data_IF_168330329211
#
_entry.id   IF_168330329211
#
_cell.length_a   1.000
_cell.length_b   1.000
_cell.length_c   1.000
_cell.angle_alpha   90.00
_cell.angle_beta   90.00
_cell.angle_gamma   90.00
#
_symmetry.space_group_name_H-M   'P 1'
#
loop_
_entity.id
_entity.type
_entity.pdbx_description
1 polymer ?
#
# COMPACT_ATOMS: atom_id res chain seq x y z
N UNK A 1 19.91 -9.72 3.41
CA UNK A 1 19.24 -11.22 3.49
C UNK A 1 18.66 -10.96 5.02
N UNK A 2 19.28 -10.60 5.92
CA UNK A 2 18.69 -10.34 7.38
C UNK A 2 17.29 -9.87 7.40
N UNK A 3 16.98 -8.98 7.22
CA UNK A 3 16.34 -8.01 6.72
C UNK A 3 14.56 -8.30 6.42
N UNK A 4 15.16 -9.26 5.49
CA UNK A 4 13.80 -10.17 4.61
C UNK A 4 12.91 -11.50 5.40
N UNK A 5 14.18 -11.98 5.95
CA UNK A 5 13.98 -12.63 7.46
C UNK A 5 12.69 -12.30 8.29
N UNK A 6 13.41 -11.27 9.10
CA UNK A 6 12.57 -10.36 10.14
C UNK A 6 11.50 -10.06 10.01
N UNK A 7 11.04 -10.07 8.20
CA UNK A 7 9.70 -9.27 7.96
C UNK A 7 9.00 -10.39 7.66
N UNK A 8 9.33 -11.73 7.02
CA UNK A 8 8.62 -13.18 7.11
C UNK A 8 8.14 -13.49 8.44
N UNK A 9 9.22 -12.99 9.06
CA UNK A 9 9.15 -13.65 10.53
C UNK A 9 7.76 -12.54 11.23
N UNK A 10 7.85 -11.20 11.07
CA UNK A 10 6.41 -10.38 11.66
C UNK A 10 5.54 -10.53 11.10
N UNK A 11 5.22 -10.68 9.74
CA UNK A 11 3.69 -11.79 9.69
C UNK A 11 3.79 -12.94 10.04
N UNK A 12 4.80 -14.17 10.61
CA UNK A 12 4.42 -14.98 11.33
C UNK A 12 4.46 -14.54 12.44
N UNK A 13 4.92 -13.82 13.31
CA UNK A 13 5.12 -13.35 14.64
C UNK A 13 3.14 -12.65 14.77
N UNK A 14 3.05 -11.82 14.03
CA UNK A 14 1.68 -11.56 13.94
C UNK A 14 0.65 -13.06 13.73
N UNK A 15 0.96 -13.70 12.59
CA UNK A 15 0.32 -14.88 12.43
C UNK A 15 0.19 -15.79 14.20
N UNK A 16 1.47 -15.84 14.47
CA UNK A 16 1.41 -16.88 15.52
C UNK A 16 1.30 -16.54 17.07
N UNK A 17 1.01 -15.01 17.33
CA UNK A 17 1.11 -14.27 18.52
C UNK A 17 -0.23 -13.87 18.34
N UNK A 18 -0.94 -13.91 17.10
CA UNK A 18 -2.20 -13.92 17.01
C UNK A 18 -3.05 -15.10 17.35
N UNK A 19 -2.53 -16.29 17.24
CA UNK A 19 -2.79 -17.35 16.93
C UNK A 19 -3.22 -17.94 18.86
N UNK A 20 -1.92 -17.33 19.73
CA UNK A 20 -2.06 -17.57 20.90
C UNK A 20 -3.00 -16.80 21.85
N UNK A 21 -3.12 -15.55 21.18
CA UNK A 21 -4.09 -14.43 21.89
C UNK A 21 -5.55 -14.94 21.26
N UNK A 22 -5.91 -15.64 20.06
CA UNK A 22 -6.84 -16.07 19.40
C UNK A 22 -7.70 -17.40 20.35
N UNK A 23 -6.40 -18.27 21.19
CA UNK A 23 -7.12 -19.51 21.61
C UNK A 23 -7.74 -18.93 23.65
N UNK A 24 -7.28 -17.75 23.80
CA UNK A 24 -8.09 -17.15 24.73
C UNK A 24 -9.16 -16.81 24.35
N UNK A 25 -9.34 -16.22 23.49
CA UNK A 25 -10.39 -15.10 22.80
C UNK A 25 -11.45 -16.26 22.58
N UNK A 26 -10.99 -17.41 21.68
CA UNK A 26 -12.05 -18.70 21.55
C UNK A 26 -12.52 -19.07 22.14
N UNK A 27 -11.87 -19.28 23.91
CA UNK A 27 -12.95 -20.08 24.90
C UNK A 27 -14.11 -18.84 25.31
N UNK A 28 -14.25 -17.58 24.92
CA UNK A 28 -15.28 -16.99 25.63
C UNK A 28 -16.57 -16.65 24.55
N UNK A 29 -16.58 -16.75 23.34
CA UNK A 29 -17.40 -16.46 22.63
C UNK A 29 -18.34 -17.33 21.38
N UNK A 30 -19.52 -18.24 22.12
CA UNK A 30 -20.56 -18.75 21.47
C UNK A 30 -21.63 -18.18 20.64
N UNK A 31 -21.37 -17.51 19.62
CA UNK A 31 -22.52 -16.92 19.30
C UNK A 31 -22.43 -16.44 17.48
N UNK A 32 -21.23 -16.46 17.03
CA UNK A 32 -21.01 -15.92 15.81
C UNK A 32 -19.87 -17.11 15.33
N UNK A 33 -19.80 -17.89 13.85
CA UNK A 33 -18.36 -18.10 13.93
C UNK A 33 -17.17 -17.64 13.63
N UNK A 34 -17.37 -16.67 13.15
CA UNK A 34 -16.47 -15.21 13.72
C UNK A 34 -16.10 -15.61 14.88
N UNK A 35 -14.35 -15.22 14.98
CA UNK A 35 -13.64 -14.75 16.09
C UNK A 35 -12.75 -13.37 15.59
N UNK A 36 -12.81 -12.32 16.72
CA UNK A 36 -11.98 -11.20 16.03
C UNK A 36 -11.34 -10.70 17.31
N UNK A 37 -9.84 -10.24 17.40
CA UNK A 37 -8.91 -9.59 17.60
C UNK A 37 -8.33 -8.38 17.79
N UNK A 38 -8.08 -7.57 18.24
CA UNK A 38 -7.88 -5.87 18.41
C UNK A 38 -5.85 -6.23 18.43
N UNK A 39 -5.20 -6.03 17.50
CA UNK A 39 -3.63 -5.97 17.47
C UNK A 39 -2.72 -4.86 17.44
N UNK A 40 -3.67 -3.77 17.72
CA UNK A 40 -3.05 -2.41 18.16
C UNK A 40 -1.46 -2.82 18.46
N UNK A 41 -1.39 -3.19 19.51
CA UNK A 41 0.08 -3.01 20.06
C UNK A 41 1.36 -3.73 19.38
N UNK A 42 0.64 -5.18 19.10
CA UNK A 42 1.86 -5.81 18.02
C UNK A 42 2.02 -5.05 16.71
N UNK A 43 1.23 -4.14 16.01
CA UNK A 43 0.99 -3.43 15.03
C UNK A 43 2.53 -1.94 15.01
N UNK A 44 1.95 -1.82 16.55
CA UNK A 44 3.02 -0.77 16.78
C UNK A 44 4.45 -0.66 16.93
N UNK A 45 4.00 -2.42 17.43
CA UNK A 45 5.82 -2.91 17.33
C UNK A 45 6.19 -3.32 16.11
N UNK A 46 5.04 -3.35 15.49
CA UNK A 46 5.82 -4.14 13.99
C UNK A 46 6.42 -2.42 13.33
N UNK A 47 5.45 -1.37 13.71
CA UNK A 47 5.74 0.07 12.50
C UNK A 47 6.98 0.32 11.94
N UNK A 48 8.06 -0.19 12.56
CA UNK A 48 9.56 0.37 12.18
C UNK A 48 10.20 -0.48 11.44
N UNK A 49 9.99 -2.16 11.21
CA UNK A 49 10.23 -2.61 10.41
C UNK A 49 9.10 -2.37 8.79
N UNK A 50 7.79 -1.81 8.96
CA UNK A 50 6.85 -1.87 7.91
C UNK A 50 7.70 -0.45 7.18
N UNK A 51 7.75 0.47 7.80
CA UNK A 51 8.51 2.13 7.72
C UNK A 51 10.06 1.21 7.23
N UNK A 52 10.80 0.35 7.22
CA UNK A 52 12.31 -0.41 6.56
C UNK A 52 11.79 -0.61 5.27
N UNK A 53 10.38 -1.80 5.28
CA UNK A 53 9.98 -2.47 4.32
C UNK A 53 9.90 -1.65 2.67
N UNK A 54 8.83 -0.19 3.70
CA UNK A 54 8.49 0.52 2.29
C UNK A 54 10.01 1.31 1.34
N UNK A 55 10.87 1.50 2.40
CA UNK A 55 12.19 2.26 1.96
C UNK A 55 12.97 1.34 1.39
N UNK A 56 12.91 -0.07 1.69
CA UNK A 56 13.77 -1.31 0.81
C UNK A 56 12.94 -1.31 -0.60
N UNK A 57 11.95 -0.90 -0.63
CA UNK A 57 10.91 -1.20 -1.86
C UNK A 57 11.35 -0.21 -2.58
N UNK A 58 11.53 0.56 -2.32
CA UNK A 58 11.30 2.60 -3.05
C UNK A 58 10.49 2.93 -3.13
N UNK A 59 9.19 2.71 -2.16
CA UNK A 59 8.14 3.41 -1.82
C UNK A 59 7.82 4.81 -1.28
N UNK A 60 9.64 4.98 -0.85
CA UNK A 60 9.68 6.55 -0.27
C UNK A 60 11.59 7.06 -0.56
N UNK A 61 11.83 7.76 -1.42
CA UNK A 61 11.15 8.54 -2.51
C UNK A 61 10.33 7.24 -3.64
N UNK A 62 8.71 7.45 -3.47
CA UNK A 62 8.26 6.61 -4.69
C UNK A 62 8.46 7.17 -6.01
N UNK A 63 8.39 6.50 -7.26
CA UNK A 63 9.25 7.21 -8.29
C UNK A 63 7.15 7.40 -8.84
N UNK A 64 6.55 8.93 -9.51
CA UNK A 64 5.54 8.89 -10.09
C UNK A 64 5.90 8.93 -11.69
N UNK A 65 4.58 8.29 -12.29
CA UNK A 65 4.73 8.49 -13.93
C UNK A 65 4.49 10.17 -14.21
N UNK A 66 5.51 10.46 -15.51
CA UNK A 66 5.29 11.42 -16.18
C UNK A 66 3.71 11.71 -16.38
N UNK A 67 2.93 12.97 -16.77
CA UNK A 67 1.44 13.30 -17.08
C UNK A 67 1.38 14.46 -18.20
N UNK A 68 0.58 14.21 -19.07
CA UNK A 68 0.28 15.19 -20.19
C UNK A 68 -0.60 15.59 -19.54
N UNK A 69 -1.44 16.98 -19.91
CA UNK A 69 -2.38 17.12 -20.13
C UNK A 69 -3.14 18.68 -21.01
N UNK A 70 -3.91 18.54 -21.52
CA UNK A 70 -4.33 19.58 -22.35
C UNK A 70 -5.17 20.81 -21.57
N UNK A 71 -4.87 21.71 -21.69
CA UNK A 71 -5.48 23.01 -21.19
C UNK A 71 -6.45 23.61 -22.10
N UNK A 72 -7.60 23.99 -21.19
CA UNK A 72 -8.70 24.65 -21.85
C UNK A 72 -8.01 25.68 -22.57
N UNK A 73 -7.75 26.42 -23.57
CA UNK A 73 -7.69 27.87 -23.63
C UNK A 73 -9.13 29.07 -23.49
N UNK A 74 -8.98 29.66 -23.39
CA UNK A 74 -10.00 31.18 -24.13
C UNK A 74 -9.93 31.04 -25.41
N UNK A 75 -8.95 30.94 -26.33
CA UNK A 75 -8.78 31.51 -27.65
C UNK A 75 -8.42 30.07 -28.27
N UNK A 76 -8.51 29.04 -29.22
CA UNK A 76 -8.65 28.19 -30.25
C UNK A 76 -6.76 27.65 -30.45
N UNK A 77 -6.48 27.30 -29.12
CA UNK A 77 -4.64 26.84 -29.46
C UNK A 77 -4.58 25.63 -28.50
N UNK A 78 -3.87 24.66 -28.66
CA UNK A 78 -3.19 23.55 -27.95
C UNK A 78 -2.28 24.50 -26.69
N UNK A 79 -3.25 24.30 -25.55
CA UNK A 79 -2.16 24.40 -24.75
C UNK A 79 -2.00 23.71 -23.83
N UNK A 80 -1.12 22.67 -23.44
CA UNK A 80 -0.50 21.82 -22.90
C UNK A 80 0.76 21.76 -21.65
N UNK A 81 0.39 21.06 -20.53
CA UNK A 81 0.52 21.13 -19.46
C UNK A 81 1.70 19.55 -19.49
N UNK A 82 2.54 19.52 -19.40
CA UNK A 82 3.85 18.57 -18.74
C UNK A 82 4.15 18.35 -17.42
N UNK A 83 3.98 17.47 -17.04
CA UNK A 83 4.57 16.99 -15.38
C UNK A 83 5.75 16.12 -15.46
N UNK A 84 6.92 15.89 -15.44
CA UNK A 84 7.98 15.15 -15.90
C UNK A 84 8.70 14.67 -14.27
N UNK A 85 9.35 13.50 -14.14
CA UNK A 85 10.17 13.52 -12.82
C UNK A 85 9.44 13.53 -11.79
N UNK A 86 8.35 12.92 -11.57
CA UNK A 86 7.84 12.95 -10.52
C UNK A 86 8.19 12.09 -9.95
N UNK A 87 8.07 12.32 -8.37
CA UNK A 87 8.11 12.02 -7.06
C UNK A 87 7.19 12.04 -6.16
N UNK A 88 6.85 11.25 -5.06
CA UNK A 88 6.42 11.16 -3.45
C UNK A 88 6.49 10.88 -2.80
N UNK A 89 7.20 11.29 -1.81
CA UNK A 89 7.70 11.55 -0.57
C UNK A 89 7.08 11.12 1.12
N UNK A 90 7.19 10.90 2.35
CA UNK A 90 6.66 10.27 3.35
C UNK A 90 5.79 9.26 3.27
N UNK A 91 6.09 8.76 2.57
CA UNK A 91 5.38 7.39 2.49
C UNK A 91 5.82 6.25 3.80
N UNK A 92 7.05 6.63 4.40
CA UNK A 92 7.56 6.51 4.95
C UNK A 92 7.51 6.82 6.61
N UNK A 93 6.52 7.77 6.91
CA UNK A 93 6.11 8.31 8.32
C UNK A 93 4.61 7.60 8.37
N UNK A 94 4.10 6.50 7.65
CA UNK A 94 3.66 5.72 8.30
C UNK A 94 3.03 5.31 9.46
N UNK A 95 1.77 5.40 9.94
CA UNK A 95 1.50 5.04 11.71
C UNK A 95 0.16 4.33 10.83
N UNK A 96 -0.34 4.06 12.58
CA UNK A 96 -1.91 3.37 12.31
C UNK A 96 -2.50 5.00 12.53
N UNK A 97 -4.01 4.45 11.97
CA UNK A 97 -4.70 5.83 11.79
C UNK A 97 -6.24 5.24 12.51
N UNK A 98 -6.68 3.45 12.72
CA UNK A 98 -7.20 3.26 13.28
C UNK A 98 -7.11 2.04 13.84
N UNK A 99 -8.10 1.01 14.84
CA UNK A 99 -7.89 -0.34 15.43
C UNK A 99 -7.30 -1.31 14.07
N UNK A 100 -6.41 -1.87 14.40
CA UNK A 100 -5.78 -3.09 13.20
C UNK A 100 -6.61 -4.28 13.92
N UNK A 101 -7.73 -5.03 12.74
CA UNK A 101 -7.99 -5.94 13.80
C UNK A 101 -8.15 -7.35 12.55
N UNK A 102 -7.85 -8.17 13.37
CA UNK A 102 -7.60 -9.79 12.99
C UNK A 102 -9.18 -10.33 12.94
N UNK A 103 -9.62 -10.75 11.78
CA UNK A 103 -10.58 -11.95 12.25
C UNK A 103 -10.43 -13.18 11.75
N UNK A 104 -11.23 -14.36 11.93
CA UNK A 104 -11.27 -15.60 11.92
C UNK A 104 -12.26 -16.02 11.41
N UNK A 105 -12.37 -16.41 10.02
CA UNK A 105 -14.12 -16.84 9.98
C UNK A 105 -14.04 -17.91 8.16
N UNK A 106 -15.00 -19.01 8.14
CA UNK A 106 -14.49 -19.69 7.02
C UNK A 106 -13.33 -20.05 6.32
N UNK A 107 -12.86 -20.40 7.78
CA UNK A 107 -10.95 -20.86 7.41
C UNK A 107 -10.52 -19.51 6.80
N UNK A 108 -10.57 -18.62 7.21
CA UNK A 108 -9.93 -17.41 6.26
C UNK A 108 -9.69 -16.58 7.56
N UNK A 109 -8.19 -15.74 7.76
CA UNK A 109 -7.92 -15.18 8.80
C UNK A 109 -7.51 -13.89 8.04
N UNK A 110 -8.59 -12.97 8.64
CA UNK A 110 -8.40 -12.02 7.34
C UNK A 110 -7.81 -10.32 8.53
N UNK A 111 -6.59 -10.03 7.97
CA UNK A 111 -6.02 -8.61 8.76
C UNK A 111 -6.86 -7.39 8.10
N UNK A 112 -7.07 -6.54 8.92
CA UNK A 112 -7.71 -5.32 8.11
C UNK A 112 -6.95 -4.24 9.13
N UNK A 113 -6.13 -3.37 8.13
CA UNK A 113 -5.65 -2.63 8.78
C UNK A 113 -5.56 -1.01 8.30
N UNK A 114 -6.04 -0.03 8.88
CA UNK A 114 -6.11 1.16 8.47
C UNK A 114 -4.58 2.03 8.43
N UNK A 115 -3.96 2.59 7.98
CA UNK A 115 -2.38 3.45 7.61
C UNK A 115 -3.10 4.61 7.46
N UNK A 116 -2.37 5.32 8.15
CA UNK A 116 -1.74 7.13 8.25
C UNK A 116 -0.91 7.32 7.35
N UNK A 117 -0.95 8.50 7.28
CA UNK A 117 0.00 9.55 6.58
C UNK A 117 -0.20 10.63 6.21
N UNK A 118 0.72 11.50 7.36
CA UNK A 118 0.55 12.82 7.91
C UNK A 118 0.55 13.96 6.64
N UNK A 119 1.42 14.05 5.68
CA UNK A 119 2.55 14.89 5.46
C UNK A 119 3.09 13.77 4.50
N UNK A 120 1.97 13.70 2.77
CA UNK A 120 3.13 13.61 1.71
C UNK A 120 3.29 14.71 1.01
N UNK A 121 5.30 14.65 0.36
CA UNK A 121 4.92 15.39 -0.85
C UNK A 121 5.32 14.77 -2.24
N UNK A 122 4.58 15.69 -3.29
CA UNK A 122 4.15 15.20 -4.39
C UNK A 122 5.21 16.15 -5.47
N UNK A 123 6.49 15.76 -5.80
CA UNK A 123 6.92 16.97 -6.23
C UNK A 123 6.97 16.31 -7.98
N UNK A 124 6.62 17.48 -8.63
CA UNK A 124 7.62 17.57 -10.32
C UNK A 124 7.78 18.87 -10.79
N UNK A 125 8.69 18.44 -11.90
CA UNK A 125 8.66 19.68 -12.79
C UNK A 125 7.61 20.01 -13.91
N UNK A 126 7.28 20.96 -14.38
CA UNK A 126 5.88 21.32 -15.02
C UNK A 126 6.93 22.03 -16.04
N UNK A 127 6.25 21.35 -17.22
CA UNK A 127 6.53 22.14 -18.75
C UNK A 127 4.96 22.87 -19.44
N UNK A 128 4.56 23.79 -19.55
CA UNK A 128 3.84 24.34 -20.08
C UNK A 128 4.14 25.53 -20.84
N UNK A 129 3.89 24.52 -22.39
CA UNK A 129 3.47 25.16 -23.32
C UNK A 129 2.37 25.45 -24.43
N UNK A 130 2.26 27.03 -24.78
CA UNK A 130 1.49 27.17 -25.72
C UNK A 130 2.00 28.23 -26.99
N UNK A 131 1.71 28.13 -27.88
CA UNK A 131 1.95 29.12 -29.45
C UNK A 131 2.57 30.36 -28.12
N UNK A 132 2.45 31.02 -27.31
CA UNK A 132 2.96 32.53 -26.75
C UNK A 132 3.50 32.57 -25.90
N UNK A 133 3.65 31.22 -25.05
CA UNK A 133 4.08 30.97 -24.09
C UNK A 133 4.79 29.77 -23.68
N UNK A 134 5.96 29.74 -23.01
CA UNK A 134 7.29 28.25 -22.77
C UNK A 134 7.33 28.81 -21.27
N UNK A 135 6.74 28.26 -20.57
CA UNK A 135 7.14 28.12 -19.12
C UNK A 135 7.49 26.69 -18.49
N UNK A 136 8.93 26.90 -17.43
CA UNK A 136 8.82 25.75 -17.42
C UNK A 136 9.42 25.97 -15.40
N UNK A 137 9.05 24.97 -14.47
CA UNK A 137 9.31 25.12 -13.21
C UNK A 137 9.14 24.02 -12.47
N UNK A 138 8.79 24.63 -11.06
CA UNK A 138 8.37 22.64 -10.27
C UNK A 138 7.05 23.24 -9.95
N UNK A 139 6.30 21.89 -9.61
CA UNK A 139 5.10 22.30 -8.72
C UNK A 139 5.36 20.99 -7.92
N UNK A 140 5.01 21.77 -6.16
CA UNK A 140 5.28 20.90 -5.11
C UNK A 140 3.84 21.02 -4.78
N UNK A 141 3.00 19.42 -4.64
CA UNK A 141 2.04 18.91 -3.70
C UNK A 141 2.07 18.52 -2.66
N UNK A 142 1.31 18.98 -1.59
CA UNK A 142 1.17 18.61 -0.13
C UNK A 142 0.50 18.29 0.28
N UNK A 143 -0.06 16.84 0.30
CA UNK A 143 -0.90 16.15 0.30
C UNK A 143 -1.11 16.06 2.08
N UNK A 144 -2.42 16.27 2.94
CA UNK A 144 -2.38 15.34 4.35
C UNK A 144 -3.20 14.83 4.89
N UNK A 145 -3.02 14.14 6.23
CA UNK A 145 -4.18 13.07 6.57
C UNK A 145 -5.06 11.96 5.23
N UNK A 146 -3.97 11.42 5.02
CA UNK A 146 -4.16 10.39 4.03
C UNK A 146 -4.77 9.17 5.05
N UNK A 147 -5.68 8.34 4.73
CA UNK A 147 -5.71 7.18 5.22
C UNK A 147 -6.10 6.25 4.40
N UNK A 148 -5.08 5.03 4.13
CA UNK A 148 -5.07 3.76 2.86
C UNK A 148 -5.73 2.66 3.98
N UNK A 149 -6.81 2.00 3.39
CA UNK A 149 -6.97 0.95 4.00
C UNK A 149 -6.61 -0.32 3.19
N UNK A 150 -6.44 -1.62 4.25
CA UNK A 150 -4.85 -2.53 3.33
C UNK A 150 -5.88 -4.01 4.20
N UNK A 151 -6.68 -4.56 3.30
CA UNK A 151 -7.20 -6.75 3.95
C UNK A 151 -5.83 -7.05 3.14
N UNK A 152 -5.68 -7.99 4.67
CA UNK A 152 -4.75 -9.07 3.73
C UNK A 152 -5.94 -10.41 4.56
N UNK A 153 -5.68 -11.67 3.43
CA UNK A 153 -6.26 -12.87 4.13
C UNK A 153 -5.14 -13.83 3.70
N UNK A 154 -5.40 -14.87 4.98
CA UNK A 154 -4.63 -16.00 4.60
C UNK A 154 -5.82 -17.19 4.83
N UNK A 155 -5.99 -17.71 3.59
CA UNK A 155 -6.65 -18.79 3.29
C UNK A 155 -6.05 -20.24 4.34
N UNK A 156 -6.73 -20.75 4.92
CA UNK A 156 -6.22 -21.52 5.91
C UNK A 156 -6.17 -23.23 5.14
N UNK A 157 -6.91 -23.09 4.19
CA UNK A 157 -6.82 -24.81 2.83
C UNK A 157 -5.88 -24.78 2.58
N UNK A 158 -5.17 -23.72 1.81
CA UNK A 158 -3.98 -23.58 1.26
C UNK A 158 -3.06 -23.27 1.54
N UNK A 159 -3.22 -22.24 2.55
CA UNK A 159 -2.27 -21.75 3.49
C UNK A 159 -1.72 -20.44 2.39
N UNK A 160 -2.48 -20.18 1.22
CA UNK A 160 -2.24 -19.07 0.84
C UNK A 160 -2.62 -17.29 1.37
N UNK A 161 -2.14 -16.37 0.89
CA UNK A 161 -2.27 -15.15 1.31
C UNK A 161 -2.55 -14.67 0.12
N UNK A 162 -3.61 -13.40 0.60
CA UNK A 162 -3.88 -12.64 -0.51
C UNK A 162 -4.26 -11.12 -0.20
N UNK A 163 -4.36 -10.42 -1.10
CA UNK A 163 -4.46 -8.75 -0.66
C UNK A 163 -5.79 -8.26 -1.30
N UNK A 164 -6.97 -8.56 -1.03
CA UNK A 164 -8.20 -8.34 -1.56
C UNK A 164 -8.81 -6.69 -2.07
N UNK A 165 -7.42 -6.15 -0.84
CA UNK A 165 -7.99 -4.41 -0.93
C UNK A 165 -6.36 -3.91 -0.21
N UNK A 166 -6.17 -3.07 -1.19
CA UNK A 166 -4.64 -1.92 -1.04
C UNK A 166 -5.12 -0.71 -1.46
N UNK A 167 -6.09 0.48 -0.53
CA UNK A 167 -6.46 1.73 -1.24
C UNK A 167 -6.74 2.82 -0.28
N UNK A 168 -6.18 3.84 -0.70
CA UNK A 168 -6.78 5.00 0.02
C UNK A 168 -8.24 4.91 0.04
N UNK A 169 -8.58 5.36 1.37
CA UNK A 169 -9.79 5.29 1.79
C UNK A 169 -10.20 7.19 1.89
N UNK A 170 -9.26 7.64 2.62
CA UNK A 170 -9.65 9.07 3.08
C UNK A 170 -8.06 9.97 2.09
N UNK A 171 -8.84 11.22 1.80
CA UNK A 171 -7.27 12.43 1.44
C UNK A 171 -8.23 13.55 2.05
N UNK A 172 -7.86 14.40 3.31
CA UNK A 172 -8.69 15.97 3.77
C UNK A 172 -7.99 16.86 2.66
N UNK A 173 -6.54 17.16 2.70
CA UNK A 173 -6.15 18.52 2.55
C UNK A 173 -5.20 18.18 1.66
N UNK A 174 -5.44 18.92 0.28
CA UNK A 174 -4.28 19.12 -1.17
C UNK A 174 -4.34 20.62 -0.86
N UNK A 175 -2.88 21.19 -0.48
CA UNK A 175 -2.02 22.14 -0.68
C UNK A 175 -1.09 21.89 -2.16
N UNK A 176 -1.17 23.06 -2.92
CA UNK A 176 0.07 23.21 -4.16
C UNK A 176 0.52 24.40 -4.57
N UNK A 177 1.95 24.44 -4.11
CA UNK A 177 3.28 25.31 -4.24
C UNK A 177 3.77 25.18 -5.76
N UNK A 178 4.24 26.77 -6.05
CA UNK A 178 4.41 26.61 -7.71
C UNK A 178 5.47 27.70 -7.88
N UNK A 179 6.95 27.07 -8.20
CA UNK A 179 8.30 27.61 -8.26
C UNK A 179 8.72 27.83 -9.59
N UNK A 180 8.38 29.17 -9.81
CA UNK A 180 9.42 29.88 -11.39
C UNK A 180 8.77 30.94 -11.70
N UNK A 181 9.05 31.69 -12.93
CA UNK A 181 8.18 32.97 -13.27
C UNK A 181 7.10 32.64 -14.31
N UNK A 182 5.62 32.40 -13.51
CA UNK A 182 4.31 32.40 -13.81
C UNK A 182 4.01 33.95 -13.80
N UNK A 183 2.95 34.65 -14.32
CA UNK A 183 2.09 35.36 -14.51
C UNK A 183 0.63 35.02 -14.82
N UNK A 184 -0.21 36.17 -14.16
CA UNK A 184 -1.39 35.93 -13.74
C UNK A 184 -2.74 35.33 -14.27
N UNK A 185 -2.95 35.28 -15.68
CA UNK A 185 -4.38 34.72 -16.17
C UNK A 185 -3.95 32.94 -16.01
N UNK A 186 -2.71 32.87 -16.72
CA UNK A 186 -2.59 31.37 -17.23
C UNK A 186 -2.34 30.05 -15.67
N UNK A 187 -2.46 30.89 -14.49
CA UNK A 187 -1.59 30.28 -13.22
C UNK A 187 -3.20 29.84 -12.94
N UNK A 188 -3.91 30.43 -13.12
CA UNK A 188 -5.22 29.06 -12.51
C UNK A 188 -5.36 28.65 -13.11
N UNK A 189 -5.63 28.38 -14.70
CA UNK A 189 -5.78 27.53 -15.25
C UNK A 189 -4.81 25.95 -14.70
N UNK A 190 -3.45 26.39 -15.18
CA UNK A 190 -2.53 25.52 -14.52
C UNK A 190 -2.93 24.82 -13.11
N UNK A 191 -3.07 26.12 -12.19
CA UNK A 191 -3.48 25.12 -10.75
C UNK A 191 -5.02 24.39 -11.27
N UNK A 192 -5.83 24.31 -11.69
CA UNK A 192 -7.17 23.91 -12.06
C UNK A 192 -6.59 22.48 -12.51
N UNK A 193 -6.06 22.65 -13.28
CA UNK A 193 -5.68 21.16 -14.06
C UNK A 193 -5.11 20.50 -13.48
N UNK A 194 -3.56 21.25 -12.88
CA UNK A 194 -2.78 20.15 -11.65
C UNK A 194 -3.71 19.37 -10.53
N UNK A 195 -4.41 20.51 -10.14
CA UNK A 195 -5.20 19.79 -8.81
C UNK A 195 -5.96 19.03 -9.27
N UNK A 196 -6.79 18.91 -10.46
CA UNK A 196 -7.01 17.66 -10.79
C UNK A 196 -6.61 16.45 -11.50
N UNK A 197 -5.42 16.85 -11.70
CA UNK A 197 -4.47 15.78 -12.15
C UNK A 197 -3.99 15.34 -10.80
N UNK A 198 -3.66 15.43 -9.75
CA UNK A 198 -3.07 15.49 -8.76
C UNK A 198 -3.82 14.45 -7.99
N UNK A 199 -5.40 15.04 -7.53
CA UNK A 199 -6.12 14.34 -6.85
C UNK A 199 -6.46 12.69 -7.22
N UNK A 200 -6.80 12.82 -8.83
CA UNK A 200 -7.25 11.21 -9.53
C UNK A 200 -6.18 10.60 -9.74
N UNK A 201 -4.46 11.53 -10.57
CA UNK A 201 -3.55 10.67 -11.02
C UNK A 201 -2.78 9.87 -9.53
N UNK A 202 -2.38 10.89 -8.93
CA UNK A 202 -1.26 10.61 -7.59
C UNK A 202 -2.23 9.34 -6.65
N UNK A 203 -3.47 9.30 -6.42
CA UNK A 203 -4.30 8.46 -5.54
C UNK A 203 -4.16 6.95 -6.52
N UNK A 204 -4.11 7.31 -7.60
CA UNK A 204 -4.33 5.97 -8.99
C UNK A 204 -3.32 5.51 -8.66
N UNK A 205 -2.55 6.08 -8.62
CA UNK A 205 -0.66 5.71 -8.65
C UNK A 205 0.15 5.17 -7.66
N UNK A 206 -0.30 6.04 -6.08
CA UNK A 206 -0.23 4.99 -4.72
C UNK A 206 -0.62 4.14 -4.89
N UNK A 207 -2.40 4.32 -5.36
CA UNK A 207 -2.83 2.30 -4.90
C UNK A 207 -2.19 1.36 -5.49
N UNK A 208 -1.62 2.28 -6.94
CA UNK A 208 -1.19 0.94 -8.01
C UNK A 208 0.22 0.30 -7.28
N UNK A 209 1.40 1.33 -7.34
CA UNK A 209 2.42 0.77 -7.03
C UNK A 209 2.62 0.29 -5.48
N UNK A 210 1.99 1.04 -4.33
CA UNK A 210 1.72 -0.12 -3.15
C UNK A 210 1.16 -1.07 -3.54
N UNK A 211 0.13 -1.57 -3.91
CA UNK A 211 -0.44 -2.87 -4.18
C UNK A 211 0.33 -3.90 -5.18
N UNK A 212 1.15 -3.04 -5.91
CA UNK A 212 2.10 -3.68 -6.59
C UNK A 212 3.67 -4.85 -5.52
N UNK A 213 4.01 -3.57 -4.89
CA UNK A 213 4.77 -3.69 -3.71
C UNK A 213 4.48 -4.85 -3.11
N UNK A 214 2.84 -4.85 -2.13
CA UNK A 214 2.44 -5.93 -1.46
C UNK A 214 1.87 -7.23 -2.45
N UNK A 215 1.53 -7.61 -3.48
CA UNK A 215 1.25 -8.69 -4.47
C UNK A 215 3.09 -9.12 -4.63
N UNK A 216 3.61 -8.34 -5.27
CA UNK A 216 4.85 -9.37 -4.82
C UNK A 216 6.05 -9.71 -3.73
N UNK A 217 5.38 -9.21 -2.53
CA UNK A 217 5.80 -9.73 -1.34
C UNK A 217 5.20 -10.58 -0.96
N UNK A 218 3.67 -10.71 -1.18
CA UNK A 218 2.76 -11.68 -0.93
C UNK A 218 2.72 -13.10 -2.19
N UNK A 219 3.29 -12.70 -2.98
CA UNK A 219 3.72 -13.45 -3.76
C UNK A 219 5.24 -13.82 -3.76
N UNK A 220 6.33 -13.53 -3.32
CA UNK A 220 7.27 -14.52 -2.59
C UNK A 220 7.06 -15.25 -1.30
N UNK A 221 5.95 -14.96 -0.69
CA UNK A 221 5.29 -15.47 0.52
C UNK A 221 4.40 -17.16 -0.21
N UNK A 222 3.92 -16.42 -0.91
CA UNK A 222 3.05 -18.15 -1.43
C UNK A 222 4.19 -18.73 -2.03
N UNK A 223 5.15 -18.55 -3.07
CA UNK A 223 6.39 -19.37 -3.51
C UNK A 223 7.07 -20.44 -2.61
N UNK A 224 7.43 -19.58 -1.56
CA UNK A 224 7.65 -20.51 0.26
C UNK A 224 6.82 -21.71 0.18
N UNK A 225 5.53 -21.16 0.56
CA UNK A 225 4.55 -22.81 0.78
C UNK A 225 4.46 -23.48 -0.26
N UNK A 226 4.58 -24.93 -0.07
CA UNK A 226 4.38 -25.68 -0.77
C UNK A 226 3.02 -25.82 -1.32
N UNK A 227 2.55 -26.37 -2.69
CA UNK A 227 1.19 -26.58 -2.65
C UNK A 227 0.94 -27.79 -1.54
N UNK A 228 -0.64 -27.78 -1.34
CA UNK A 228 -1.27 -28.90 -0.52
C UNK A 228 -1.19 -30.43 -0.81
N UNK A 229 -1.29 -30.42 -2.04
CA UNK A 229 -1.22 -31.36 -2.71
C UNK A 229 0.29 -32.13 -2.85
N UNK A 230 1.29 -31.82 -2.72
CA UNK A 230 2.59 -32.72 -3.01
C UNK A 230 3.01 -33.44 -1.45
N UNK A 231 2.21 -33.46 -0.36
CA UNK A 231 2.50 -34.21 1.12
C UNK A 231 1.77 -35.68 1.22
N UNK A 232 0.50 -35.46 0.27
CA UNK A 232 -0.63 -36.87 0.48
C UNK A 232 -0.27 -37.40 -0.76
N UNK A 233 0.13 -37.67 -2.01
CA UNK A 233 0.26 -38.57 -2.96
C UNK A 233 1.52 -39.12 -2.26
N UNK A 234 2.33 -39.67 -1.48
CA UNK A 234 3.39 -40.69 -1.16
C UNK A 234 2.93 -41.50 -0.66
N UNK A 235 2.33 -42.73 -0.80
CA UNK A 235 2.02 -43.86 0.04
C UNK A 235 3.16 -44.61 0.29
N UNK A 236 4.24 -44.10 0.81
CA UNK A 236 5.38 -44.54 1.12
C UNK A 236 5.31 -44.07 2.74
N UNK A 237 4.38 -43.38 3.25
CA UNK A 237 4.41 -43.36 4.60
C UNK A 237 4.22 -43.92 5.79
N UNK A 238 2.87 -45.09 4.62
CA UNK A 238 2.71 -46.09 5.48
C UNK A 238 3.80 -47.11 5.36
N UNK A 239 4.55 -47.62 4.46
CA UNK A 239 5.66 -48.28 4.53
C UNK A 239 6.87 -48.15 5.27
N UNK A 240 7.21 -46.67 5.83
CA UNK A 240 8.34 -46.07 6.17
C UNK A 240 7.61 -46.70 8.14
N UNK A 241 6.64 -46.53 8.50
CA UNK A 241 6.17 -46.31 9.94
C UNK A 241 6.14 -48.45 10.19
N UNK A 242 5.73 -48.84 9.07
CA UNK A 242 5.74 -50.55 9.74
C UNK A 242 6.80 -51.19 9.61
N UNK A 243 7.63 -50.49 8.73
CA UNK A 243 9.18 -51.31 9.07
C UNK A 243 10.42 -50.43 10.58
N UNK A 244 9.95 -49.63 11.01
CA UNK A 244 10.50 -48.86 12.11
C UNK A 244 9.75 -49.67 13.56
N UNK A 245 8.64 -50.14 13.62
CA UNK A 245 7.53 -50.42 14.54
C UNK A 245 7.23 -52.06 15.16
N UNK A 246 8.16 -53.15 14.27
CA UNK A 246 8.22 -54.43 14.14
C UNK A 246 9.52 -54.64 14.76
#
# INVERSE_FOLDING_TARGET
>A
MIVQIRLLFLLSILFTASFANFQDVANNNESSGKISAILNKLFDTALPSIQMFILKHKLDPMKLDDLSQNLKGVIIHHRTLNLTNGSLQGLSNVRRANDIILSFENKILTLDATLGFDDLKANYNYHLYDLLINKKGKVYGYIKDIEMRIIIDLDMNNYKVAVPMAKIIKLDKFDIAFKGNIDDPIINAAIKAITKIFRTSIINMVNTEFSKALQEFVGEINKKIPQPNQVLDNDNIWHYLKFNLS
#
